data_IF_690309871835
#
_entry.id   IF_690309871835
#
_cell.length_a   1.000
_cell.length_b   1.000
_cell.length_c   1.000
_cell.angle_alpha   90.00
_cell.angle_beta   90.00
_cell.angle_gamma   90.00
#
_symmetry.space_group_name_H-M   'P 1'
#
loop_
_entity.id
_entity.type
_entity.pdbx_description
1 polymer ?
#
# COMPACT_ATOMS: atom_id res chain seq x y z
N UNK A 1 -17.57 -13.19 20.86
CA UNK A 1 -17.00 -12.51 20.11
C UNK A 1 -15.85 -13.52 19.63
N UNK A 2 -14.95 -13.24 18.60
CA UNK A 2 -14.03 -14.36 17.45
C UNK A 2 -12.59 -13.65 18.19
N UNK A 3 -12.12 -14.29 18.61
CA UNK A 3 -10.53 -14.40 18.85
C UNK A 3 -9.59 -14.67 17.83
N UNK A 4 -8.84 -13.94 17.70
CA UNK A 4 -7.52 -14.12 16.92
C UNK A 4 -6.38 -15.71 17.12
N UNK A 5 -6.47 -16.39 16.87
CA UNK A 5 -5.69 -17.40 17.15
C UNK A 5 -4.26 -17.25 16.86
N UNK A 6 -4.18 -16.10 16.72
CA UNK A 6 -2.63 -16.23 16.14
C UNK A 6 -1.78 -14.88 17.12
N UNK A 7 -2.83 -14.02 17.72
CA UNK A 7 -2.42 -12.40 18.66
C UNK A 7 -3.65 -12.66 20.06
N UNK A 8 -4.05 -13.74 19.86
CA UNK A 8 -5.33 -13.46 21.18
C UNK A 8 -6.23 -12.43 20.99
N UNK A 9 -6.37 -11.35 19.97
CA UNK A 9 -6.76 -10.38 20.07
C UNK A 9 -8.61 -10.60 19.78
N UNK A 10 -9.55 -9.84 20.33
CA UNK A 10 -10.45 -9.97 20.21
C UNK A 10 -11.59 -9.43 19.38
N UNK A 11 -12.41 -9.72 18.61
CA UNK A 11 -13.23 -8.94 18.05
C UNK A 11 -15.22 -9.46 17.64
N UNK A 12 -15.38 -8.31 17.89
CA UNK A 12 -17.18 -8.27 18.25
C UNK A 12 -17.68 -8.58 16.78
N UNK A 13 -17.05 -8.69 15.52
CA UNK A 13 -17.90 -8.30 14.46
C UNK A 13 -16.84 -9.11 13.00
N UNK A 14 -17.57 -10.70 12.76
CA UNK A 14 -16.50 -11.27 12.20
C UNK A 14 -15.89 -10.93 11.03
N UNK A 15 -16.11 -9.92 10.00
CA UNK A 15 -15.55 -9.32 9.06
C UNK A 15 -14.45 -8.69 9.56
N UNK A 16 -14.49 -7.97 10.64
CA UNK A 16 -13.14 -7.29 11.54
C UNK A 16 -12.00 -8.46 11.55
N UNK A 17 -12.43 -9.44 12.46
CA UNK A 17 -11.75 -10.31 12.48
C UNK A 17 -11.04 -11.24 11.26
N UNK A 18 -12.12 -11.51 10.13
CA UNK A 18 -11.64 -11.89 8.99
C UNK A 18 -10.35 -11.22 8.18
N UNK A 19 -10.89 -9.59 8.38
CA UNK A 19 -9.54 -8.65 8.36
C UNK A 19 -8.73 -8.54 8.68
N UNK A 20 -8.54 -8.93 10.17
CA UNK A 20 -7.41 -8.89 11.22
C UNK A 20 -6.25 -10.06 10.80
N UNK A 21 -6.89 -11.04 10.45
CA UNK A 21 -6.12 -12.60 9.93
C UNK A 21 -5.37 -11.99 9.00
N UNK A 22 -6.00 -11.05 8.11
CA UNK A 22 -4.90 -10.89 7.16
C UNK A 22 -3.41 -10.04 7.25
N UNK A 23 -3.58 -9.32 8.76
CA UNK A 23 -2.56 -8.85 8.99
C UNK A 23 -1.33 -9.40 9.37
N UNK A 24 -1.54 -10.31 9.62
CA UNK A 24 -0.71 -11.63 10.41
C UNK A 24 -0.05 -12.87 8.80
N UNK A 25 -0.89 -12.35 7.98
CA UNK A 25 0.14 -12.61 6.20
C UNK A 25 0.60 -12.39 6.48
N UNK A 26 1.93 -12.55 5.70
CA UNK A 26 3.29 -11.53 5.95
C UNK A 26 2.87 -10.47 4.60
N UNK A 27 2.97 -9.77 4.55
CA UNK A 27 2.96 -8.40 2.98
C UNK A 27 3.54 -9.26 2.05
N UNK A 28 5.00 -9.90 1.88
CA UNK A 28 5.31 -10.39 0.89
C UNK A 28 4.79 -11.42 0.37
N UNK A 29 3.57 -12.13 0.99
CA UNK A 29 3.44 -13.35 0.89
C UNK A 29 2.87 -13.73 -0.66
N UNK A 30 3.63 -14.17 -1.52
CA UNK A 30 3.19 -14.07 -2.99
C UNK A 30 1.59 -14.43 -3.54
N UNK A 31 0.86 -15.09 -2.42
CA UNK A 31 -0.41 -15.86 -2.63
C UNK A 31 -1.47 -14.65 -2.21
N UNK A 32 -0.81 -13.80 -1.24
CA UNK A 32 -1.68 -12.57 -1.15
C UNK A 32 -1.75 -11.16 -1.87
N UNK A 33 -0.37 -11.02 -2.73
CA UNK A 33 -0.27 -10.17 -3.64
C UNK A 33 -0.37 -11.12 -5.21
N UNK A 34 -1.73 -11.67 -5.46
CA UNK A 34 -1.82 -12.27 -6.83
C UNK A 34 -1.77 -11.34 -7.90
N UNK A 35 -1.83 -10.16 -7.87
CA UNK A 35 -2.15 -9.22 -8.97
C UNK A 35 -1.17 -7.97 -8.66
N UNK A 36 0.04 -8.58 -9.48
CA UNK A 36 0.93 -7.68 -9.78
C UNK A 36 1.18 -6.41 -10.61
N UNK A 37 1.98 -5.11 -10.35
CA UNK A 37 1.62 -4.50 -11.59
C UNK A 37 3.01 -4.29 -12.28
N UNK A 38 3.18 -4.73 -13.60
CA UNK A 38 4.05 -4.73 -14.86
C UNK A 38 4.71 -3.78 -14.55
N UNK A 39 4.54 -2.43 -14.11
CA UNK A 39 5.38 -0.99 -14.49
C UNK A 39 6.28 -1.10 -12.87
N UNK A 40 6.21 -1.26 -11.71
CA UNK A 40 6.41 -0.77 -10.76
C UNK A 40 6.73 -2.15 -10.01
N UNK A 41 6.62 -3.37 -10.27
CA UNK A 41 6.67 -4.61 -9.62
C UNK A 41 5.94 -4.69 -8.08
N UNK A 42 4.94 -3.55 -7.61
CA UNK A 42 3.62 -3.14 -6.74
C UNK A 42 2.53 -4.49 -6.83
N UNK A 43 2.86 -5.33 -5.67
CA UNK A 43 1.44 -6.47 -5.51
C UNK A 43 0.89 -6.10 -4.60
N UNK A 44 -0.51 -6.81 -5.33
CA UNK A 44 -2.40 -5.89 -5.01
C UNK A 44 -2.65 -7.70 -4.45
N UNK A 45 -4.02 -7.42 -3.34
CA UNK A 45 -4.67 -8.44 -3.19
C UNK A 45 -5.34 -8.69 -4.07
N UNK A 46 -6.02 -7.78 -4.77
CA UNK A 46 -7.26 -8.23 -6.02
C UNK A 46 -7.09 -7.07 -6.84
N UNK A 47 -7.72 -7.47 -8.22
CA UNK A 47 -7.92 -7.19 -9.28
C UNK A 47 -8.27 -5.66 -9.47
N UNK A 48 -9.48 -5.15 -8.42
CA UNK A 48 -9.58 -3.54 -8.48
C UNK A 48 -9.00 -2.68 -8.11
N UNK A 49 -8.10 -3.58 -6.89
CA UNK A 49 -7.02 -1.88 -7.00
C UNK A 49 -5.75 -1.69 -7.34
N UNK A 50 -5.44 -2.95 -8.25
CA UNK A 50 -4.35 -2.98 -8.83
C UNK A 50 -4.78 -2.21 -10.62
N UNK A 51 -5.81 -2.39 -10.82
CA UNK A 51 -6.59 -1.25 -12.10
C UNK A 51 -7.01 0.53 -11.62
N UNK A 52 -7.00 0.10 -10.62
CA UNK A 52 -6.67 1.69 -10.02
C UNK A 52 -5.84 2.10 -9.56
N UNK A 53 -4.79 1.40 -9.14
CA UNK A 53 -3.29 1.58 -9.04
C UNK A 53 -3.00 2.32 -10.65
N UNK A 54 -3.19 0.92 -11.46
CA UNK A 54 -2.40 1.53 -13.17
C UNK A 54 -2.83 2.96 -13.67
N UNK A 55 -4.21 3.45 -13.04
CA UNK A 55 -4.69 4.60 -13.46
C UNK A 55 -3.78 5.75 -12.69
N UNK A 56 -2.95 5.27 -11.59
CA UNK A 56 -1.86 6.25 -11.11
C UNK A 56 -0.39 6.21 -12.10
N UNK A 57 -0.13 5.28 -13.19
CA UNK A 57 0.92 5.04 -13.41
C UNK A 57 0.66 6.75 -15.14
N UNK A 58 -0.34 6.32 -15.07
CA UNK A 58 -1.20 7.83 -16.22
C UNK A 58 -0.95 8.99 -15.56
N UNK A 59 -1.08 9.23 -14.86
CA UNK A 59 -1.00 10.62 -13.87
C UNK A 59 0.52 10.62 -13.71
N UNK A 60 1.60 9.38 -13.24
CA UNK A 60 3.02 9.64 -13.05
C UNK A 60 3.84 9.86 -14.48
N UNK A 61 3.24 9.44 -15.33
CA UNK A 61 3.67 9.40 -16.44
C UNK A 61 3.68 10.88 -17.25
N UNK A 62 2.59 11.89 -16.89
CA UNK A 62 2.35 13.41 -16.64
C UNK A 62 3.39 14.24 -16.26
N UNK A 63 4.78 14.48 -16.32
CA UNK A 63 5.54 15.21 -15.94
C UNK A 63 5.33 16.78 -15.19
N UNK A 64 3.86 17.11 -15.55
CA UNK A 64 3.48 18.51 -14.99
C UNK A 64 2.73 17.93 -13.58
N UNK A 65 2.36 16.52 -13.26
CA UNK A 65 1.87 16.26 -11.97
C UNK A 65 2.86 15.68 -10.91
N UNK A 66 3.79 15.30 -11.35
CA UNK A 66 4.72 14.33 -10.54
C UNK A 66 5.47 15.44 -9.69
N UNK A 67 5.64 16.58 -9.79
CA UNK A 67 5.72 17.65 -8.97
C UNK A 67 4.83 18.23 -7.96
N UNK A 68 4.08 18.71 -8.19
CA UNK A 68 2.77 19.33 -7.49
C UNK A 68 2.49 18.11 -6.19
N UNK A 69 2.52 16.77 -6.39
CA UNK A 69 1.96 15.73 -5.29
C UNK A 69 3.31 15.19 -4.80
N UNK A 70 4.67 15.82 -4.51
CA UNK A 70 5.48 15.66 -3.81
C UNK A 70 6.04 16.65 -2.72
N UNK A 71 4.85 17.64 -2.64
CA UNK A 71 5.87 18.61 -1.82
C UNK A 71 6.52 18.65 -0.74
N UNK A 72 7.13 17.35 -0.28
CA UNK A 72 8.43 17.33 0.90
C UNK A 72 9.50 17.11 -0.27
N UNK A 73 10.48 18.27 0.01
CA UNK A 73 11.69 18.23 -0.61
C UNK A 73 12.43 18.09 0.60
N UNK A 74 13.38 16.73 0.28
CA UNK A 74 14.81 16.57 1.03
C UNK A 74 15.78 17.75 0.79
N UNK A 75 16.58 18.37 1.56
CA UNK A 75 17.48 19.20 1.69
C UNK A 75 18.79 18.99 1.52
N UNK A 76 19.24 17.55 1.85
CA UNK A 76 20.75 17.03 1.85
C UNK A 76 20.62 16.15 0.28
N UNK A 77 19.57 15.58 -0.02
CA UNK A 77 19.79 14.46 -1.48
C UNK A 77 18.95 15.19 -2.53
N UNK A 78 17.88 16.14 -2.43
CA UNK A 78 17.18 17.18 -3.52
C UNK A 78 16.39 16.32 -3.95
N UNK A 79 15.56 14.87 -3.15
CA UNK A 79 14.52 14.37 -3.43
C UNK A 79 13.39 14.64 -3.25
N UNK A 80 12.74 14.67 -3.74
CA UNK A 80 10.96 14.50 -3.47
C UNK A 80 9.98 13.70 -3.30
N UNK A 81 9.05 13.57 -1.97
CA UNK A 81 8.48 13.07 -1.25
C UNK A 81 6.88 12.97 -1.27
N UNK A 82 6.12 12.31 -0.94
CA UNK A 82 4.49 12.40 -1.16
C UNK A 82 3.94 12.72 -0.16
N UNK A 83 4.64 12.24 0.86
CA UNK A 83 4.76 12.42 2.33
C UNK A 83 5.72 12.38 3.57
N UNK A 84 5.32 14.05 4.22
CA UNK A 84 6.44 13.79 5.60
C UNK A 84 6.48 12.68 6.05
N UNK A 85 6.21 12.07 6.54
CA UNK A 85 6.57 10.36 6.62
C UNK A 85 7.52 9.75 6.45
N UNK A 86 7.75 10.16 4.99
CA UNK A 86 8.93 9.89 4.25
C UNK A 86 10.40 10.32 4.17
N UNK A 87 10.08 11.41 4.75
CA UNK A 87 11.44 12.37 5.26
C UNK A 87 12.05 12.27 6.70
N UNK A 88 10.82 11.75 7.56
CA UNK A 88 11.12 11.56 9.06
C UNK A 88 12.19 10.62 9.73
N UNK A 89 13.28 9.55 8.62
CA UNK A 89 14.17 8.93 8.85
C UNK A 89 15.54 9.73 8.78
#
# INVERSE_FOLDING_TARGET
>A
ACECEVCGKLFVVPNEMRRHKETHMDENDPNKKRHKCNECGKGFRNSVNLRHHMSTHKDENDPAQAQEKRPFKCEVCSDTFRTAKNLAD
#
